data_IF_876138843680
#
_entry.id   IF_876138843680
#
_cell.length_a   1.000
_cell.length_b   1.000
_cell.length_c   1.000
_cell.angle_alpha   90.00
_cell.angle_beta   90.00
_cell.angle_gamma   90.00
#
_symmetry.space_group_name_H-M   'P 1'
#
loop_
_entity.id
_entity.type
_entity.pdbx_description
1 polymer ?
#
# COMPACT_ATOMS: atom_id res chain seq x y z
N UNK A 1 -4.57 -16.31 17.65
CA UNK A 1 -5.30 -15.59 16.69
C UNK A 1 -4.71 -14.59 15.68
N UNK A 2 -5.44 -14.31 14.17
CA UNK A 2 -4.44 -13.00 13.45
C UNK A 2 -5.32 -12.49 12.60
N UNK A 3 -4.97 -11.16 12.31
CA UNK A 3 -5.27 -10.42 11.01
C UNK A 3 -4.53 -10.36 9.79
N UNK A 4 -4.90 -10.52 8.83
CA UNK A 4 -3.84 -10.39 7.49
C UNK A 4 -4.32 -8.79 6.55
N UNK A 5 -3.19 -8.24 6.50
CA UNK A 5 -3.76 -7.03 5.66
C UNK A 5 -2.53 -7.20 4.75
N UNK A 6 -2.73 -7.34 3.49
CA UNK A 6 -2.38 -7.14 2.05
C UNK A 6 -1.88 -6.53 1.61
N UNK A 7 -1.37 -5.12 1.87
CA UNK A 7 -1.22 -3.88 1.21
C UNK A 7 -0.58 -3.87 -0.22
N UNK A 8 -0.81 -3.34 -1.07
CA UNK A 8 -0.16 -2.91 -2.64
C UNK A 8 1.02 -2.52 -2.58
N UNK A 9 0.93 -1.59 -3.53
CA UNK A 9 2.65 -0.78 -4.13
C UNK A 9 2.51 0.41 -2.90
N UNK A 10 3.56 0.70 -2.18
CA UNK A 10 4.32 1.86 -1.40
C UNK A 10 3.82 3.15 -1.87
N UNK A 11 3.06 4.08 -1.60
CA UNK A 11 3.49 5.71 -1.88
C UNK A 11 5.10 5.89 -1.71
N UNK A 12 5.22 5.57 -0.98
CA UNK A 12 6.69 5.70 -0.37
C UNK A 12 7.92 5.33 -1.18
N UNK A 13 7.41 4.07 -1.88
CA UNK A 13 8.83 3.84 -2.86
C UNK A 13 8.85 4.69 -3.58
N UNK A 14 7.66 5.73 -4.49
CA UNK A 14 8.05 6.76 -4.93
C UNK A 14 9.49 7.73 -4.11
N UNK A 15 9.52 7.75 -3.63
CA UNK A 15 10.24 8.91 -2.80
C UNK A 15 11.55 8.10 -2.51
N UNK A 16 11.45 6.87 -2.41
CA UNK A 16 12.76 6.09 -1.92
C UNK A 16 13.83 5.33 -2.88
N UNK A 17 12.74 4.99 -3.65
CA UNK A 17 13.62 3.84 -4.91
C UNK A 17 13.14 5.09 -6.26
N UNK A 18 12.48 5.85 -6.10
CA UNK A 18 12.00 6.33 -7.75
C UNK A 18 12.26 7.75 -7.51
N UNK A 19 12.98 8.37 -6.82
CA UNK A 19 12.70 10.23 -6.50
C UNK A 19 13.79 10.73 -7.32
N UNK A 20 14.87 10.26 -7.53
CA UNK A 20 15.96 10.91 -8.77
C UNK A 20 15.19 10.98 -10.13
N UNK A 21 14.88 9.63 -10.47
CA UNK A 21 14.12 9.77 -12.21
C UNK A 21 13.27 10.35 -12.45
N UNK A 22 11.75 10.39 -10.72
CA UNK A 22 10.99 11.49 -11.06
C UNK A 22 11.23 12.60 -11.06
N UNK A 23 12.19 13.36 -10.27
CA UNK A 23 12.93 14.79 -10.14
C UNK A 23 13.58 15.49 -12.00
N UNK A 24 13.48 14.02 -12.76
CA UNK A 24 13.96 14.20 -14.11
C UNK A 24 13.32 14.13 -14.95
N UNK A 25 11.42 14.06 -14.50
CA UNK A 25 10.10 13.28 -15.39
C UNK A 25 9.68 12.48 -15.88
N UNK A 26 11.14 11.52 -15.25
CA UNK A 26 10.57 9.68 -15.85
C UNK A 26 10.71 8.79 -14.69
N UNK A 27 9.07 7.70 -14.94
CA UNK A 27 9.47 6.31 -13.92
C UNK A 27 9.18 5.19 -15.03
N UNK A 28 10.47 5.31 -14.36
CA UNK A 28 10.80 3.85 -14.99
C UNK A 28 10.26 2.17 -14.24
N UNK A 29 9.38 1.37 -14.73
CA UNK A 29 8.77 0.52 -14.46
C UNK A 29 8.81 -0.67 -15.62
N UNK A 30 8.65 -2.41 -15.12
CA UNK A 30 8.31 -3.13 -16.31
C UNK A 30 6.57 -3.03 -16.01
N UNK A 31 6.14 -2.23 -16.67
CA UNK A 31 4.76 -1.94 -16.54
C UNK A 31 3.85 -1.31 -17.77
N UNK A 32 3.09 -1.89 -18.60
CA UNK A 32 2.94 -0.95 -19.10
C UNK A 32 2.46 0.33 -19.40
N UNK A 33 2.16 1.35 -19.70
CA UNK A 33 2.32 3.29 -19.60
C UNK A 33 0.76 3.06 -19.11
N UNK A 34 -0.71 2.32 -19.44
CA UNK A 34 -2.02 2.24 -19.47
C UNK A 34 -2.49 1.49 -18.29
N UNK A 35 -1.17 0.80 -17.72
CA UNK A 35 -1.46 -0.22 -16.91
C UNK A 35 -1.88 0.45 -15.42
N UNK A 36 -3.41 0.83 -14.90
CA UNK A 36 -3.29 0.97 -13.07
C UNK A 36 -2.43 0.41 -12.41
N UNK A 37 -1.72 1.37 -11.13
CA UNK A 37 -0.65 0.84 -10.50
C UNK A 37 -1.42 1.20 -9.34
N UNK A 38 -2.33 -0.08 -8.58
CA UNK A 38 -2.89 0.27 -7.15
C UNK A 38 -1.57 0.71 -6.33
N UNK A 39 -1.97 1.86 -5.53
CA UNK A 39 -1.22 2.17 -4.67
C UNK A 39 -1.41 2.63 -2.78
N UNK A 40 -0.68 2.53 -2.31
CA UNK A 40 -1.44 2.45 -0.39
C UNK A 40 -0.19 3.48 0.15
N UNK A 41 -0.62 4.66 1.47
CA UNK A 41 -0.29 5.74 1.61
C UNK A 41 0.72 3.91 3.21
N UNK A 42 2.03 4.11 3.24
CA UNK A 42 2.23 3.50 4.67
C UNK A 42 1.33 3.82 6.24
N UNK A 43 0.83 4.99 5.75
CA UNK A 43 0.13 5.46 7.12
C UNK A 43 -0.91 4.79 7.21
N UNK A 44 -1.85 4.83 6.24
CA UNK A 44 -3.01 3.93 6.11
C UNK A 44 -2.72 2.61 6.56
N UNK A 45 -1.74 1.93 6.23
CA UNK A 45 -1.63 0.53 6.78
C UNK A 45 -1.41 0.34 8.12
N UNK A 46 -0.76 1.33 8.78
CA UNK A 46 -0.84 1.75 10.13
C UNK A 46 -2.40 1.94 10.52
N UNK A 47 -2.88 2.32 9.97
CA UNK A 47 -4.07 2.89 11.05
C UNK A 47 -5.49 1.60 10.64
N UNK A 48 -5.10 1.07 9.23
CA UNK A 48 -5.73 -0.42 9.12
C UNK A 48 -5.89 -1.50 10.27
N UNK A 49 -3.90 -1.50 10.56
CA UNK A 49 -3.70 -2.62 11.97
C UNK A 49 -4.62 -2.08 12.77
N UNK A 50 -4.12 -0.64 13.39
CA UNK A 50 -4.66 -0.27 14.57
C UNK A 50 -5.78 -0.81 14.78
N UNK A 51 -6.97 -0.29 13.58
CA UNK A 51 -8.31 -0.88 13.83
C UNK A 51 -8.74 -2.30 13.95
N UNK A 52 -7.85 -3.17 13.00
CA UNK A 52 -7.93 -4.39 13.63
C UNK A 52 -7.91 -4.91 14.64
N UNK A 53 -6.97 -4.14 15.27
CA UNK A 53 -6.31 -4.85 16.97
C UNK A 53 -7.47 -3.77 18.16
N UNK A 54 -8.11 -3.05 17.48
CA UNK A 54 -8.83 -2.81 18.62
C UNK A 54 -10.28 -3.35 18.62
N UNK A 55 -11.09 -4.17 17.66
CA UNK A 55 -11.73 -4.57 17.19
C UNK A 55 -11.83 -5.95 16.68
N UNK A 56 -10.95 -7.11 17.39
CA UNK A 56 -10.75 -8.26 17.19
C UNK A 56 -11.95 -9.24 17.20
N UNK A 57 -13.53 -8.87 17.83
CA UNK A 57 -14.75 -9.50 17.27
C UNK A 57 -14.85 -9.25 15.67
N UNK A 58 -14.48 -8.08 14.98
CA UNK A 58 -14.67 -7.90 13.91
C UNK A 58 -13.61 -8.55 12.72
N UNK A 59 -12.23 -8.55 13.57
CA UNK A 59 -11.42 -8.57 12.29
C UNK A 59 -10.52 -10.16 12.29
N UNK A 60 -10.23 -10.60 13.64
CA UNK A 60 -9.28 -11.70 13.94
C UNK A 60 -10.11 -12.85 12.29
N UNK A 61 -9.29 -13.63 11.90
CA UNK A 61 -9.65 -14.60 10.89
C UNK A 61 -9.63 -13.40 9.08
N UNK A 62 -9.96 -12.46 9.62
CA UNK A 62 -9.95 -11.76 8.26
C UNK A 62 -8.81 -11.67 7.78
N UNK A 63 -8.94 -11.30 6.30
CA UNK A 63 -7.78 -10.83 5.26
C UNK A 63 -8.57 -10.08 4.14
N UNK A 64 -7.50 -8.73 4.42
CA UNK A 64 -8.06 -7.64 4.23
C UNK A 64 -6.87 -7.22 3.07
N UNK A 65 -7.15 -6.75 1.83
CA UNK A 65 -6.60 -6.04 0.52
C UNK A 65 -6.59 -4.81 0.77
N UNK A 66 -5.51 -3.96 1.05
CA UNK A 66 -5.41 -2.41 1.18
C UNK A 66 -4.97 -1.59 0.00
N UNK A 67 -5.84 -1.03 -0.62
CA UNK A 67 -5.30 0.06 -1.13
C UNK A 67 -6.00 1.62 -1.43
N UNK A 68 -5.16 2.50 -1.57
CA UNK A 68 -6.04 3.87 -1.31
C UNK A 68 -6.27 4.31 -2.86
N UNK A 69 -5.43 3.75 -4.09
CA UNK A 69 -5.71 4.75 -5.18
C UNK A 69 -5.53 3.75 -6.36
#
# INVERSE_FOLDING_TARGET
>A
EYTIIRPVFFMQNFAHFHGEELSEGTLSMPLSGDRPLAIVDATDIGKTAAMALADPERFVGETIELAGD
#
